data_IF_112104289935
#
_entry.id   IF_112104289935
#
_cell.length_a   1.000
_cell.length_b   1.000
_cell.length_c   1.000
_cell.angle_alpha   90.00
_cell.angle_beta   90.00
_cell.angle_gamma   90.00
#
_symmetry.space_group_name_H-M   'P 1'
#
loop_
_entity.id
_entity.type
_entity.pdbx_description
1 polymer ?
#
# COMPACT_ATOMS: atom_id res chain seq x y z
N UNK A 1 -5.34 17.87 -2.07
CA UNK A 1 -4.40 17.48 -2.75
C UNK A 1 -3.70 16.23 -1.85
N UNK A 2 -3.41 14.89 -2.90
CA UNK A 2 -2.62 14.18 -1.97
C UNK A 2 -0.86 14.55 -2.11
N UNK A 3 -0.15 14.23 -0.65
CA UNK A 3 1.18 14.75 -1.15
C UNK A 3 1.91 14.12 -1.67
N UNK A 4 1.86 12.51 -2.13
CA UNK A 4 2.36 11.65 -3.34
C UNK A 4 2.37 11.93 -4.52
N UNK A 5 1.19 12.78 -4.90
CA UNK A 5 0.97 13.39 -6.36
C UNK A 5 2.03 14.89 -6.52
N UNK A 6 2.05 15.30 -5.20
CA UNK A 6 2.64 16.86 -5.41
C UNK A 6 4.44 16.30 -5.76
N UNK A 7 5.27 15.01 -4.98
CA UNK A 7 6.11 14.95 -5.35
C UNK A 7 6.26 14.01 -6.30
N UNK A 8 5.94 13.04 -6.73
CA UNK A 8 5.92 12.74 -8.19
C UNK A 8 5.41 13.94 -9.28
N UNK A 9 5.02 14.80 -9.15
CA UNK A 9 4.75 15.76 -10.38
C UNK A 9 6.77 16.49 -9.73
N UNK A 10 6.76 16.80 -8.96
CA UNK A 10 8.13 17.25 -8.43
C UNK A 10 9.75 16.52 -9.25
N UNK A 11 9.51 15.81 -9.02
CA UNK A 11 10.61 14.81 -9.78
C UNK A 11 10.25 14.44 -11.30
N UNK A 12 9.12 14.85 -11.92
CA UNK A 12 8.50 13.94 -12.94
C UNK A 12 9.04 15.81 -13.65
N UNK A 13 8.70 16.91 -12.94
CA UNK A 13 9.42 18.15 -13.31
C UNK A 13 10.70 18.23 -13.39
N UNK A 14 11.54 17.94 -12.45
CA UNK A 14 12.73 17.44 -12.84
C UNK A 14 13.37 16.74 -13.51
N UNK A 15 12.98 15.75 -14.09
CA UNK A 15 13.89 14.94 -14.81
C UNK A 15 13.46 15.53 -16.21
N UNK A 16 11.89 15.92 -16.31
CA UNK A 16 11.80 17.03 -17.92
C UNK A 16 12.54 18.14 -18.09
N UNK A 17 12.89 18.75 -17.07
CA UNK A 17 14.13 19.96 -16.90
C UNK A 17 15.41 19.51 -17.18
N UNK A 18 16.24 18.70 -17.08
CA UNK A 18 17.53 17.99 -16.72
C UNK A 18 17.27 17.73 -18.27
N UNK A 19 16.35 15.77 -18.88
CA UNK A 19 16.31 16.24 -20.03
C UNK A 19 16.40 17.17 -21.48
N UNK A 20 15.35 17.88 -20.79
CA UNK A 20 15.49 19.25 -22.14
C UNK A 20 16.63 20.16 -21.87
N UNK A 21 17.03 20.33 -21.02
CA UNK A 21 18.70 20.64 -21.12
C UNK A 21 19.97 19.97 -21.51
N UNK A 22 19.55 18.48 -21.61
CA UNK A 22 20.62 17.69 -22.17
C UNK A 22 20.32 17.44 -23.83
N UNK A 23 18.81 17.67 -24.50
CA UNK A 23 18.40 17.40 -25.57
C UNK A 23 18.68 18.57 -26.39
N UNK A 24 18.69 18.67 -27.43
CA UNK A 24 18.83 19.60 -28.30
C UNK A 24 17.61 20.59 -28.59
N UNK A 25 17.49 21.95 -28.37
CA UNK A 25 16.36 22.64 -28.32
C UNK A 25 15.50 22.19 -29.62
N UNK A 26 14.36 21.69 -29.93
CA UNK A 26 13.52 21.55 -30.94
C UNK A 26 12.46 20.56 -30.83
N UNK A 27 11.26 20.57 -31.53
CA UNK A 27 9.87 19.73 -30.96
C UNK A 27 10.05 18.43 -30.47
N UNK A 28 11.09 17.68 -31.24
CA UNK A 28 11.17 16.33 -31.05
C UNK A 28 12.06 16.36 -29.35
N UNK A 29 12.84 16.76 -29.08
CA UNK A 29 13.38 17.17 -27.87
C UNK A 29 12.49 17.58 -26.91
N UNK A 30 12.00 18.17 -27.03
CA UNK A 30 10.55 18.69 -26.08
C UNK A 30 9.58 17.49 -25.52
N UNK A 31 8.56 16.90 -27.12
CA UNK A 31 8.49 15.75 -26.49
C UNK A 31 9.00 14.69 -25.87
N UNK A 32 10.41 13.92 -26.06
CA UNK A 32 10.81 13.13 -25.66
C UNK A 32 11.43 13.82 -23.85
N UNK A 33 11.80 14.44 -23.81
CA UNK A 33 11.73 15.33 -22.23
C UNK A 33 10.35 14.99 -21.47
N UNK A 34 9.14 15.25 -22.02
CA UNK A 34 7.88 15.16 -22.04
C UNK A 34 7.42 13.58 -21.17
N UNK A 35 7.84 12.72 -22.27
CA UNK A 35 7.72 11.15 -22.27
C UNK A 35 8.50 11.01 -20.90
N UNK A 36 10.23 11.44 -21.23
CA UNK A 36 10.80 10.56 -19.54
C UNK A 36 10.26 11.27 -18.32
N UNK A 37 10.02 13.00 -18.30
CA UNK A 37 9.24 13.30 -16.80
C UNK A 37 8.05 12.43 -16.71
N UNK A 38 7.11 12.50 -17.61
CA UNK A 38 6.27 11.35 -17.24
C UNK A 38 5.75 9.85 -16.89
N UNK A 39 7.28 9.26 -17.57
CA UNK A 39 7.56 7.85 -17.13
C UNK A 39 8.14 7.87 -15.61
N UNK A 40 9.07 9.13 -15.11
CA UNK A 40 9.50 9.09 -13.94
C UNK A 40 8.11 9.51 -13.22
N UNK A 41 7.48 10.69 -13.56
CA UNK A 41 6.23 11.02 -12.44
C UNK A 41 6.11 9.38 -12.34
N UNK A 42 5.07 8.61 -12.73
CA UNK A 42 4.21 7.63 -12.62
C UNK A 42 4.85 6.40 -12.16
N UNK A 43 6.53 6.06 -12.51
CA UNK A 43 7.12 5.13 -11.98
C UNK A 43 7.43 5.24 -10.78
N UNK A 44 7.92 6.74 -9.97
CA UNK A 44 7.60 7.44 -8.62
C UNK A 44 6.62 7.02 -8.02
N UNK A 45 5.63 7.35 -8.83
CA UNK A 45 3.88 7.41 -7.98
C UNK A 45 3.61 5.73 -7.52
N UNK A 46 3.69 5.21 -8.76
CA UNK A 46 4.02 3.49 -7.65
C UNK A 46 4.64 2.96 -7.06
N UNK A 47 5.64 3.34 -6.94
CA UNK A 47 6.87 3.29 -6.43
C UNK A 47 6.55 3.50 -4.98
N UNK A 48 5.97 4.70 -4.39
CA UNK A 48 6.10 5.61 -3.55
C UNK A 48 4.54 5.13 -2.98
N UNK A 49 3.70 4.86 -3.27
CA UNK A 49 2.45 3.68 -3.40
C UNK A 49 2.62 1.97 -2.76
N UNK A 50 3.79 1.76 -3.18
CA UNK A 50 4.43 0.05 -3.11
C UNK A 50 5.06 0.53 -1.42
N UNK A 51 5.77 1.78 -1.30
CA UNK A 51 6.63 1.67 -0.05
C UNK A 51 5.45 1.82 0.73
N UNK A 52 4.60 2.58 1.05
CA UNK A 52 3.79 2.87 1.92
C UNK A 52 3.18 1.63 2.29
N UNK A 53 2.85 0.72 1.33
CA UNK A 53 2.34 -0.46 1.92
C UNK A 53 2.97 -1.48 2.75
N UNK A 54 4.13 -1.22 2.14
CA UNK A 54 5.33 -2.45 2.69
C UNK A 54 6.29 -1.25 3.80
N UNK A 55 5.68 -0.30 4.37
CA UNK A 55 6.73 0.20 5.46
C UNK A 55 5.17 0.75 6.36
N UNK A 56 4.26 -0.20 6.04
CA UNK A 56 2.90 0.56 6.90
C UNK A 56 3.16 0.09 8.25
N UNK A 57 3.05 0.72 9.45
CA UNK A 57 3.28 0.86 10.61
C UNK A 57 2.20 0.00 11.17
N UNK A 58 3.07 -0.98 11.50
CA UNK A 58 1.81 -2.77 12.44
C UNK A 58 0.92 -1.53 13.28
N UNK A 59 0.99 -0.82 13.83
CA UNK A 59 -0.88 -0.47 14.59
C UNK A 59 -1.58 -0.02 13.37
N UNK A 60 -0.89 0.55 11.88
CA UNK A 60 -1.95 0.80 11.51
C UNK A 60 -2.60 -0.53 10.44
N UNK A 61 -1.46 -1.49 9.81
CA UNK A 61 -2.29 -2.83 9.85
C UNK A 61 -3.12 -3.56 10.56
N UNK A 62 -2.74 -3.46 11.70
CA UNK A 62 -3.61 -4.16 12.85
C UNK A 62 -5.30 -3.19 12.40
N UNK A 63 -5.15 -2.09 12.58
CA UNK A 63 -6.78 -0.80 12.44
C UNK A 63 -7.27 -1.87 11.20
N UNK A 64 -6.39 -1.97 10.02
CA UNK A 64 -7.31 -1.98 8.74
C UNK A 64 -7.46 -3.80 9.30
N UNK A 65 -6.63 -4.46 9.79
CA UNK A 65 -7.22 -5.84 10.14
C UNK A 65 -8.61 -6.42 10.75
N UNK A 66 -8.81 -5.08 11.93
CA UNK A 66 -10.03 -4.82 12.33
C UNK A 66 -10.81 -4.51 11.90
N UNK A 67 -10.97 -3.73 11.03
CA UNK A 67 -11.82 -2.85 9.79
C UNK A 67 -12.48 -3.87 8.96
N UNK A 68 -11.53 -4.45 8.41
CA UNK A 68 -11.75 -5.53 7.07
C UNK A 68 -12.33 -7.09 7.89
N UNK A 69 -12.53 -7.25 8.69
CA UNK A 69 -13.00 -8.63 10.02
C UNK A 69 -14.30 -7.96 10.14
N UNK A 70 -14.61 -6.49 10.60
CA UNK A 70 -15.73 -6.65 10.80
C UNK A 70 -16.78 -5.93 9.78
N UNK A 71 -16.07 -5.33 7.99
CA UNK A 71 -16.80 -5.49 7.35
C UNK A 71 -16.80 -6.91 6.71
N UNK A 72 -16.22 -8.11 7.11
CA UNK A 72 -16.64 -9.65 6.39
C UNK A 72 -17.47 -10.21 7.39
N UNK A 73 -18.06 -9.02 8.65
CA UNK A 73 -18.84 -9.94 9.28
C UNK A 73 -17.84 -11.12 10.23
N UNK A 74 -16.98 -10.28 10.60
CA UNK A 74 -15.85 -11.19 12.07
C UNK A 74 -15.24 -12.13 11.63
N UNK A 75 -15.02 -12.58 10.62
CA UNK A 75 -13.88 -13.81 9.95
C UNK A 75 -12.99 -13.58 9.12
N UNK A 76 -11.85 -13.64 9.13
CA UNK A 76 -10.75 -13.28 7.99
C UNK A 76 -9.59 -14.20 7.75
N UNK A 77 -9.78 -14.97 6.83
CA UNK A 77 -8.33 -15.42 6.31
C UNK A 77 -6.75 -14.64 5.84
N UNK A 78 -5.85 -15.26 5.74
CA UNK A 78 -4.65 -14.58 5.63
C UNK A 78 -4.81 -14.12 4.24
N UNK A 79 -4.96 -14.96 3.23
CA UNK A 79 -5.19 -14.46 1.77
C UNK A 79 -6.26 -13.33 1.49
N UNK A 80 -7.35 -13.60 1.56
CA UNK A 80 -8.52 -12.45 1.87
C UNK A 80 -7.78 -11.14 2.36
N UNK A 81 -7.32 -11.26 3.70
CA UNK A 81 -6.56 -10.06 4.02
C UNK A 81 -5.21 -9.15 3.49
N UNK A 82 -4.52 -10.03 2.78
CA UNK A 82 -3.02 -9.84 1.72
C UNK A 82 -4.04 -9.29 0.48
N UNK A 83 -5.15 -9.74 -0.03
CA UNK A 83 -6.11 -9.36 -1.28
C UNK A 83 -6.45 -8.24 -1.06
N UNK A 84 -7.48 -7.65 -0.01
CA UNK A 84 -8.21 -7.19 0.16
C UNK A 84 -7.33 -5.74 0.73
N UNK A 85 -6.05 -5.64 1.26
CA UNK A 85 -5.35 -4.74 1.20
C UNK A 85 -4.02 -4.37 0.62
N UNK A 86 -4.05 -5.47 -0.41
CA UNK A 86 -2.87 -5.20 -1.45
C UNK A 86 -1.65 -5.28 -0.77
N UNK A 87 -1.64 -6.42 0.80
CA UNK A 87 0.03 -6.90 1.52
C UNK A 87 0.42 -8.24 0.98
N UNK A 88 2.13 -8.09 0.83
CA UNK A 88 2.44 -9.46 1.00
C UNK A 88 1.79 -10.60 1.85
N UNK A 89 1.79 -12.09 1.60
CA UNK A 89 1.20 -12.91 2.62
C UNK A 89 1.97 -13.27 3.90
N UNK A 90 3.20 -12.62 3.83
CA UNK A 90 4.08 -12.92 4.78
C UNK A 90 3.80 -11.88 5.92
N UNK A 91 3.48 -10.75 5.77
CA UNK A 91 2.98 -9.92 6.63
C UNK A 91 1.64 -9.53 7.42
N UNK A 92 0.87 -10.06 6.07
CA UNK A 92 -0.76 -10.34 6.81
C UNK A 92 -0.82 -11.48 7.76
N UNK A 93 0.10 -12.59 7.64
CA UNK A 93 0.01 -13.78 8.62
C UNK A 93 0.61 -12.88 10.06
N UNK A 94 1.73 -12.17 9.89
CA UNK A 94 2.61 -11.91 10.96
C UNK A 94 1.43 -10.75 11.82
N UNK A 95 1.09 -9.95 10.78
CA UNK A 95 -0.23 -9.00 11.28
C UNK A 95 -1.32 -9.90 12.34
N UNK A 96 -2.45 -11.12 11.65
CA UNK A 96 -3.31 -11.63 12.21
C UNK A 96 -2.48 -12.51 13.30
N UNK A 97 -1.19 -12.92 13.26
CA UNK A 97 -0.16 -13.82 14.10
C UNK A 97 -0.59 -12.79 15.66
N UNK A 98 0.33 -11.60 15.32
CA UNK A 98 0.71 -10.57 16.48
C UNK A 98 -0.91 -10.06 17.43
N UNK A 99 -2.28 -10.21 16.21
CA UNK A 99 -3.66 -9.63 16.86
C UNK A 99 -3.69 -11.10 17.79
N UNK A 100 -3.46 -11.92 17.10
CA UNK A 100 -3.70 -13.46 18.20
C UNK A 100 -3.21 -13.62 19.61
N UNK A 101 -1.69 -13.44 19.53
CA UNK A 101 -0.92 -13.34 20.61
C UNK A 101 -1.91 -12.40 21.90
N UNK A 102 -1.95 -11.11 20.94
CA UNK A 102 -2.70 -10.12 22.10
C UNK A 102 -4.30 -10.35 22.16
N UNK A 103 -4.81 -11.79 22.10
CA UNK A 103 -6.33 -11.83 22.21
C UNK A 103 -6.96 -11.15 21.88
N UNK A 104 -6.93 -10.57 20.63
CA UNK A 104 -7.87 -9.41 19.72
C UNK A 104 -8.61 -10.43 19.05
N UNK A 105 -7.92 -11.87 18.64
CA UNK A 105 -8.81 -12.87 17.65
C UNK A 105 -8.73 -13.84 17.77
N UNK A 106 -9.40 -15.34 16.98
CA UNK A 106 -9.00 -16.32 17.43
C UNK A 106 -8.38 -17.56 16.34
N UNK A 107 -7.13 -18.22 15.85
CA UNK A 107 -7.07 -18.30 15.23
C UNK A 107 -7.74 -20.58 15.11
N UNK A 108 -8.73 -20.52 14.30
CA UNK A 108 -8.97 -21.29 13.76
C UNK A 108 -8.72 -22.03 12.56
N UNK A 109 -8.19 -23.19 12.83
CA UNK A 109 -7.10 -23.80 10.96
C UNK A 109 -6.56 -22.66 10.33
N UNK A 110 -7.04 -22.12 9.38
CA UNK A 110 -6.38 -21.08 8.28
C UNK A 110 -6.96 -19.96 8.13
N UNK A 111 -7.70 -19.83 9.50
CA UNK A 111 -9.19 -18.17 9.50
C UNK A 111 -9.21 -17.61 10.80
N UNK A 112 -8.84 -16.39 11.14
CA UNK A 112 -9.21 -15.98 12.21
C UNK A 112 -9.94 -15.13 12.61
N UNK A 113 -10.92 -15.58 14.11
CA UNK A 113 -12.18 -15.10 14.27
C UNK A 113 -12.36 -13.74 15.38
N UNK A 114 -12.66 -12.64 15.06
CA UNK A 114 -12.90 -11.61 15.79
C UNK A 114 -13.80 -11.10 16.64
N UNK A 115 -14.87 -12.05 17.06
CA UNK A 115 -16.15 -12.27 18.05
C UNK A 115 -15.13 -12.38 18.76
N UNK A 116 -16.05 -11.84 20.07
CA UNK A 116 -16.38 -12.47 21.43
C UNK A 116 -17.46 -13.41 21.07
N UNK A 117 -16.96 -14.43 22.05
CA UNK A 117 -17.86 -15.86 22.03
C UNK A 117 -19.22 -15.72 23.20
N UNK A 118 -20.12 -15.47 22.55
CA UNK A 118 -21.46 -15.16 22.76
C UNK A 118 -22.25 -16.39 23.90
N UNK A 119 -21.24 -17.00 24.40
CA UNK A 119 -21.10 -18.37 25.62
C UNK A 119 -20.27 -17.55 26.97
N UNK A 120 -20.27 -16.81 27.19
CA UNK A 120 -19.66 -15.90 28.08
C UNK A 120 -20.75 -14.74 28.83
N UNK A 121 -21.64 -14.54 28.23
CA UNK A 121 -22.08 -13.69 28.82
C UNK A 121 -23.75 -13.80 29.68
#
# INVERSE_FOLDING_TARGET
MQPRLLIALGIGGALFALSLATFRWNAGGFVVSAVIGWIGAYLFYRWNGRLERTYMNPAARERIAMQTAWRKGGKLSVAEFSQAVGLPTDLAQQTLEALAERGLCRKEGSVYLFYPNPKQA
#
